data_IF_881136478777
#
_entry.id   IF_881136478777
#
_cell.length_a   1.000
_cell.length_b   1.000
_cell.length_c   1.000
_cell.angle_alpha   90.00
_cell.angle_beta   90.00
_cell.angle_gamma   90.00
#
_symmetry.space_group_name_H-M   'P 1'
#
loop_
_entity.id
_entity.type
_entity.pdbx_description
1 polymer ?
#
# COMPACT_ATOMS: atom_id res chain seq x y z
N UNK A 1 -13.01 -0.40 2.94
CA UNK A 1 -12.34 -1.59 2.03
C UNK A 1 -12.25 -2.90 2.59
N UNK A 2 -12.73 -3.79 2.61
CA UNK A 2 -12.69 -5.01 3.49
C UNK A 2 -12.45 -5.75 2.72
N UNK A 3 -10.91 -6.02 3.06
CA UNK A 3 -10.79 -8.05 1.74
C UNK A 3 -10.85 -9.27 2.57
N UNK A 4 -12.46 -9.54 1.65
CA UNK A 4 -12.86 -10.75 2.48
C UNK A 4 -12.63 -11.64 1.95
N UNK A 5 -11.92 -11.86 0.40
CA UNK A 5 -12.26 -13.03 -0.06
C UNK A 5 -10.21 -13.50 -1.12
N UNK A 6 -9.86 -14.22 -0.21
CA UNK A 6 -8.68 -14.54 -0.59
C UNK A 6 -8.63 -16.11 -2.09
N UNK A 7 -7.98 -15.88 -3.04
CA UNK A 7 -7.71 -16.68 -3.95
C UNK A 7 -6.52 -17.20 -4.22
N UNK A 8 -6.24 -18.79 -4.66
CA UNK A 8 -4.93 -19.25 -5.13
C UNK A 8 -4.43 -18.76 -6.51
N UNK A 9 -3.08 -18.19 -6.44
CA UNK A 9 -2.71 -17.35 -8.10
C UNK A 9 -1.07 -17.88 -8.17
N UNK A 10 -0.97 -18.08 -9.41
CA UNK A 10 0.28 -18.56 -9.66
C UNK A 10 0.87 -17.44 -9.99
N UNK A 11 2.38 -17.11 -9.88
CA UNK A 11 3.59 -16.36 -9.99
C UNK A 11 4.35 -16.81 -10.26
N UNK A 12 5.36 -17.42 -11.82
CA UNK A 12 6.48 -18.28 -11.89
C UNK A 12 6.52 -19.57 -11.65
N UNK A 13 5.37 -20.39 -11.44
CA UNK A 13 5.36 -21.81 -11.10
C UNK A 13 5.23 -21.84 -9.56
N UNK A 14 4.96 -20.81 -8.26
CA UNK A 14 4.51 -20.50 -7.23
C UNK A 14 3.20 -20.50 -7.02
N UNK A 15 2.64 -20.97 -6.35
CA UNK A 15 1.27 -20.98 -5.28
C UNK A 15 1.64 -19.94 -4.44
N UNK A 16 0.80 -18.57 -4.56
CA UNK A 16 0.80 -17.51 -3.74
C UNK A 16 -0.71 -17.86 -3.32
N UNK A 17 -1.13 -16.71 -1.69
CA UNK A 17 -2.22 -16.48 -1.78
C UNK A 17 -2.48 -14.96 -2.14
N UNK A 18 -3.57 -14.73 -2.72
CA UNK A 18 -3.30 -13.37 -3.57
C UNK A 18 -5.07 -12.64 -3.31
N UNK A 19 -5.32 -11.45 -2.57
CA UNK A 19 -6.63 -11.33 -2.94
C UNK A 19 -7.34 -11.44 -4.37
N UNK A 20 -8.79 -12.12 -4.58
CA UNK A 20 -9.21 -12.59 -5.79
C UNK A 20 -9.89 -11.58 -6.99
N UNK A 21 -9.54 -10.38 -6.04
CA UNK A 21 -9.71 -9.48 -7.40
C UNK A 21 -8.35 -8.29 -7.03
N UNK A 22 -6.86 -8.62 -7.31
CA UNK A 22 -5.95 -7.84 -7.17
C UNK A 22 -6.15 -6.64 -7.60
N UNK A 23 -7.18 -6.31 -8.87
CA UNK A 23 -6.45 -4.90 -9.63
C UNK A 23 -7.48 -4.27 -9.46
N UNK A 24 -8.54 -4.01 -8.21
CA UNK A 24 -8.95 -3.15 -7.82
C UNK A 24 -8.17 -2.45 -6.24
N UNK A 25 -7.70 -3.28 -6.21
CA UNK A 25 -6.29 -3.03 -4.76
C UNK A 25 -5.29 -2.39 -5.20
N UNK A 26 -4.70 -2.75 -6.91
CA UNK A 26 -3.59 -2.46 -7.26
C UNK A 26 -4.20 -0.85 -7.69
N UNK A 27 -4.97 -0.20 -7.98
CA UNK A 27 -5.54 0.45 -8.65
C UNK A 27 -6.10 1.53 -7.13
N UNK A 28 -6.72 0.83 -6.50
CA UNK A 28 -6.79 1.68 -4.63
C UNK A 28 -4.93 2.12 -4.59
N UNK A 29 -3.85 1.28 -4.13
CA UNK A 29 -2.91 1.88 -3.59
C UNK A 29 -2.13 2.44 -4.40
N UNK A 30 -1.91 2.21 -6.21
CA UNK A 30 -1.36 2.69 -6.58
C UNK A 30 -1.63 3.58 -7.94
N UNK A 31 -3.09 3.83 -7.92
CA UNK A 31 -3.55 4.60 -8.64
C UNK A 31 -4.10 4.25 -10.17
N UNK A 32 -4.71 4.83 -11.10
CA UNK A 32 -4.89 4.06 -12.69
C UNK A 32 -3.76 3.71 -13.10
N UNK A 33 -2.65 4.47 -12.94
CA UNK A 33 -1.47 3.77 -14.03
C UNK A 33 -0.39 3.04 -13.49
N UNK A 34 -1.00 1.96 -12.28
CA UNK A 34 -0.26 0.90 -11.82
C UNK A 34 0.60 0.19 -12.12
N UNK A 35 0.44 -0.17 -13.44
CA UNK A 35 0.95 -0.82 -14.53
C UNK A 35 2.48 -0.14 -14.98
N UNK A 36 2.51 1.21 -15.22
CA UNK A 36 3.34 2.04 -15.47
C UNK A 36 4.54 2.07 -14.53
N UNK A 37 6.02 1.45 -15.01
CA UNK A 37 6.72 1.71 -14.16
C UNK A 37 7.04 2.96 -14.36
N UNK A 38 7.43 3.29 -12.40
CA UNK A 38 8.40 4.68 -12.42
C UNK A 38 9.62 4.53 -12.95
N UNK A 39 9.65 5.42 -13.76
CA UNK A 39 11.12 5.85 -14.76
C UNK A 39 12.41 5.86 -13.91
N UNK A 40 12.20 5.88 -12.53
CA UNK A 40 13.49 6.64 -11.49
C UNK A 40 13.82 5.61 -10.45
N UNK A 41 14.50 4.87 -10.08
CA UNK A 41 14.87 3.93 -9.16
C UNK A 41 14.64 4.68 -7.79
N UNK A 42 14.82 6.20 -7.88
CA UNK A 42 14.11 7.16 -6.61
C UNK A 42 12.46 7.10 -6.48
N UNK A 43 11.96 6.09 -6.08
CA UNK A 43 10.45 6.01 -6.06
C UNK A 43 10.03 6.67 -4.21
N UNK A 44 9.35 7.81 -4.66
CA UNK A 44 8.95 8.73 -3.73
C UNK A 44 7.62 7.50 -2.71
N UNK A 45 7.97 7.27 -1.66
CA UNK A 45 7.46 6.39 -0.54
C UNK A 45 6.19 7.19 0.01
N UNK A 46 6.44 8.73 0.24
CA UNK A 46 5.76 9.03 0.63
C UNK A 46 4.44 9.94 -0.08
N UNK A 47 4.35 9.49 -1.25
CA UNK A 47 3.51 10.21 -2.34
C UNK A 47 2.84 8.88 -3.37
N UNK A 48 1.99 7.85 -2.22
CA UNK A 48 1.29 6.65 -2.78
C UNK A 48 0.10 7.51 -3.53
N UNK A 49 -0.77 6.83 -4.25
CA UNK A 49 -1.87 7.61 -4.68
C UNK A 49 -3.12 7.57 -3.63
N UNK A 50 -3.08 6.67 -2.82
CA UNK A 50 -3.91 6.76 -1.54
C UNK A 50 -3.80 7.33 -0.28
N UNK A 51 -2.30 8.14 0.16
CA UNK A 51 -2.07 8.69 1.12
C UNK A 51 -2.52 10.01 0.84
N UNK A 52 -3.52 10.00 1.97
CA UNK A 52 -4.14 11.17 2.28
C UNK A 52 -3.42 11.68 3.42
N UNK A 53 -2.35 13.15 3.55
CA UNK A 53 -2.30 13.67 4.25
C UNK A 53 -2.87 14.04 5.56
N UNK A 54 -2.40 12.93 6.36
CA UNK A 54 -3.34 13.22 7.71
C UNK A 54 -2.40 14.33 8.58
N UNK A 55 -2.96 15.23 9.69
CA UNK A 55 -2.49 15.73 10.11
C UNK A 55 -0.95 15.31 11.16
N UNK A 56 -0.30 16.50 11.12
CA UNK A 56 0.89 16.16 12.31
C UNK A 56 0.61 15.81 13.30
N UNK A 57 1.29 15.31 13.75
CA UNK A 57 1.67 14.85 15.53
C UNK A 57 1.80 16.30 16.03
N UNK A 58 1.40 16.53 16.96
CA UNK A 58 2.51 17.72 18.06
C UNK A 58 3.45 16.79 18.68
N UNK A 59 4.97 17.87 19.08
CA UNK A 59 6.19 17.24 19.62
C UNK A 59 5.53 16.67 20.81
N UNK A 60 4.16 16.38 21.69
CA UNK A 60 3.39 16.17 23.02
C UNK A 60 2.77 14.91 22.29
N UNK A 61 2.43 14.82 21.15
CA UNK A 61 1.78 13.71 21.29
C UNK A 61 2.81 12.48 20.18
N UNK A 62 3.75 13.15 19.94
CA UNK A 62 4.93 12.31 19.54
C UNK A 62 5.85 11.21 20.80
N UNK A 63 5.77 12.32 21.81
CA UNK A 63 6.34 11.33 22.92
C UNK A 63 5.35 10.11 23.51
N UNK A 64 4.09 10.52 23.43
CA UNK A 64 3.61 9.00 23.63
C UNK A 64 3.09 8.54 22.73
N UNK A 65 3.55 8.00 21.62
CA UNK A 65 3.74 7.37 20.67
C UNK A 65 4.99 6.73 20.76
N UNK A 66 6.46 7.19 21.12
CA UNK A 66 7.19 6.73 21.32
C UNK A 66 7.67 5.80 22.68
N UNK A 67 6.86 5.79 23.25
CA UNK A 67 6.78 4.45 24.63
C UNK A 67 6.77 3.73 24.48
N UNK A 68 6.17 3.03 22.85
CA UNK A 68 6.29 1.64 23.03
C UNK A 68 7.88 1.21 22.76
N UNK A 69 7.58 0.82 24.44
CA UNK A 69 9.01 -0.73 24.80
C UNK A 69 10.38 -0.52 24.99
#
# INVERSE_FOLDING_TARGET
MMFTEICAGDLLGHIFWVPCDPETILVSEYGPKWYKDFPTNKFPWNARFNMNKTGKWTKEDMKEVYKIF
#
